data_IF_935140645587
#
_entry.id   IF_935140645587
#
_cell.length_a   1.000
_cell.length_b   1.000
_cell.length_c   1.000
_cell.angle_alpha   90.00
_cell.angle_beta   90.00
_cell.angle_gamma   90.00
#
_symmetry.space_group_name_H-M   'P 1'
#
loop_
_entity.id
_entity.type
_entity.pdbx_description
1 polymer ?
#
# COMPACT_ATOMS: atom_id res chain seq x y z
N UNK A 1 27.62 -10.88 -7.64
CA UNK A 1 26.71 -11.55 -9.38
C UNK A 1 25.77 -10.60 -9.42
N UNK A 2 26.01 -9.52 -10.64
CA UNK A 2 25.33 -8.70 -11.09
C UNK A 2 24.29 -8.86 -12.01
N UNK A 3 22.98 -9.55 -11.14
CA UNK A 3 22.03 -10.06 -11.51
C UNK A 3 21.41 -8.64 -11.74
N UNK A 4 21.40 -8.03 -12.91
CA UNK A 4 20.57 -6.92 -13.14
C UNK A 4 19.22 -6.65 -12.51
N UNK A 5 18.63 -5.65 -11.94
CA UNK A 5 17.13 -5.57 -11.17
C UNK A 5 16.19 -5.96 -12.06
N UNK A 6 15.91 -5.67 -13.28
CA UNK A 6 15.00 -5.73 -14.27
C UNK A 6 15.14 -7.37 -14.86
N UNK A 7 15.95 -8.31 -14.82
CA UNK A 7 15.68 -9.54 -15.23
C UNK A 7 14.71 -10.50 -14.37
N UNK A 8 14.11 -11.02 -15.08
CA UNK A 8 12.96 -11.89 -14.30
C UNK A 8 13.50 -12.92 -13.55
N UNK A 9 13.21 -13.71 -12.55
CA UNK A 9 12.98 -14.31 -11.85
C UNK A 9 12.31 -15.36 -12.11
N UNK A 10 12.71 -16.83 -12.37
CA UNK A 10 11.63 -17.86 -12.36
C UNK A 10 11.07 -17.93 -11.12
N UNK A 11 9.86 -18.44 -10.93
CA UNK A 11 8.96 -18.51 -9.53
C UNK A 11 10.14 -19.99 -9.47
N UNK A 12 9.97 -20.00 -8.26
CA UNK A 12 10.30 -21.15 -7.63
C UNK A 12 9.99 -22.63 -6.40
N UNK A 13 8.93 -21.77 -6.17
CA UNK A 13 7.57 -22.12 -5.10
C UNK A 13 6.51 -21.73 -5.21
N UNK A 14 5.78 -22.10 -4.05
CA UNK A 14 4.19 -21.73 -4.18
C UNK A 14 4.18 -20.76 -3.80
N UNK A 15 5.32 -19.98 -3.22
CA UNK A 15 4.84 -18.67 -2.39
C UNK A 15 5.54 -17.67 -3.77
N UNK A 16 6.10 -17.82 -4.32
CA UNK A 16 6.54 -17.03 -5.75
C UNK A 16 5.30 -17.06 -6.89
N UNK A 17 4.74 -18.56 -6.70
CA UNK A 17 3.35 -18.58 -7.99
C UNK A 17 2.58 -17.63 -7.09
N UNK A 18 2.24 -17.91 -5.48
CA UNK A 18 0.77 -17.44 -4.99
C UNK A 18 1.21 -15.62 -5.20
N UNK A 19 2.38 -15.41 -4.89
CA UNK A 19 2.50 -13.58 -5.00
C UNK A 19 2.50 -13.28 -6.43
N UNK A 20 2.66 -14.09 -7.37
CA UNK A 20 2.45 -13.92 -8.99
C UNK A 20 1.18 -13.84 -9.19
N UNK A 21 0.28 -14.53 -8.88
CA UNK A 21 -0.83 -14.70 -9.56
C UNK A 21 -1.48 -13.36 -8.82
N UNK A 22 -0.97 -13.10 -7.53
CA UNK A 22 -1.50 -11.78 -6.88
C UNK A 22 -1.26 -10.90 -7.83
N UNK A 23 -0.14 -10.25 -7.61
CA UNK A 23 -0.28 -9.45 -8.93
C UNK A 23 -0.87 -9.45 -9.98
N UNK A 24 -0.47 -10.28 -11.09
CA UNK A 24 -1.25 -10.10 -12.02
C UNK A 24 -2.87 -9.82 -11.73
N UNK A 25 -3.74 -10.61 -10.91
CA UNK A 25 -4.95 -9.98 -10.33
C UNK A 25 -4.74 -8.77 -9.75
N UNK A 26 -4.27 -8.04 -9.10
CA UNK A 26 -4.50 -6.87 -8.48
C UNK A 26 -4.19 -5.89 -9.98
N UNK A 27 -3.47 -6.17 -11.00
CA UNK A 27 -3.25 -5.21 -12.29
C UNK A 27 -4.59 -5.67 -12.84
N UNK A 28 -5.70 -6.55 -13.13
CA UNK A 28 -6.50 -6.96 -13.78
C UNK A 28 -7.64 -6.37 -13.10
N UNK A 29 -7.67 -6.43 -11.95
CA UNK A 29 -8.95 -5.72 -10.51
C UNK A 29 -9.25 -4.34 -11.05
N UNK A 30 -7.61 -3.40 -11.74
CA UNK A 30 -7.71 -2.43 -11.04
C UNK A 30 -7.53 -1.96 -12.80
N UNK A 31 -7.66 -2.66 -14.23
CA UNK A 31 -7.91 -2.16 -15.29
C UNK A 31 -9.06 -2.41 -15.85
N UNK A 32 -9.18 -1.32 -16.68
CA UNK A 32 -10.46 -0.96 -17.69
C UNK A 32 -10.19 -1.68 -19.09
N UNK A 33 -9.12 -1.86 -19.79
CA UNK A 33 -9.15 -3.26 -20.70
C UNK A 33 -9.89 -4.49 -20.17
N UNK A 34 -9.49 -4.79 -19.45
CA UNK A 34 -9.97 -5.94 -18.81
C UNK A 34 -10.98 -5.99 -18.01
N UNK A 35 -12.28 -6.05 -18.39
CA UNK A 35 -13.12 -6.61 -17.42
C UNK A 35 -13.57 -7.68 -16.85
N UNK A 36 -12.65 -8.13 -16.09
CA UNK A 36 -12.38 -9.19 -15.10
C UNK A 36 -13.86 -9.26 -14.45
N UNK A 37 -14.77 -10.51 -15.10
CA UNK A 37 -15.52 -10.81 -14.27
C UNK A 37 -15.37 -11.37 -12.60
N UNK A 38 -16.57 -10.96 -11.62
CA UNK A 38 -16.31 -11.20 -10.25
C UNK A 38 -15.38 -12.63 -9.90
N UNK A 39 -16.24 -13.23 -10.96
CA UNK A 39 -15.66 -15.15 -11.07
C UNK A 39 -14.31 -14.76 -11.56
N UNK A 40 -13.31 -14.72 -12.46
CA UNK A 40 -11.91 -14.44 -12.51
C UNK A 40 -11.23 -14.27 -11.36
N UNK A 41 -12.01 -13.01 -11.17
CA UNK A 41 -11.30 -12.12 -9.58
C UNK A 41 -10.91 -13.10 -8.38
N UNK A 42 -12.03 -13.59 -8.19
CA UNK A 42 -12.45 -15.04 -6.85
C UNK A 42 -11.67 -16.28 -6.79
N UNK A 43 -11.54 -16.78 -8.44
CA UNK A 43 -10.47 -18.10 -8.75
C UNK A 43 -9.08 -17.37 -8.80
N UNK A 44 -8.82 -16.11 -9.15
CA UNK A 44 -7.34 -15.92 -8.88
C UNK A 44 -6.74 -15.97 -7.48
N UNK A 45 -7.91 -14.93 -7.06
CA UNK A 45 -7.69 -14.53 -5.19
C UNK A 45 -7.45 -16.24 -4.74
N UNK A 46 -8.54 -17.28 -4.85
CA UNK A 46 -8.75 -18.62 -4.07
C UNK A 46 -7.35 -19.28 -4.27
N UNK A 47 -6.92 -19.25 -6.13
CA UNK A 47 -5.15 -19.85 -5.86
C UNK A 47 -4.03 -19.37 -5.34
N UNK A 48 -4.68 -17.92 -5.68
CA UNK A 48 -3.18 -17.28 -4.43
C UNK A 48 -3.13 -17.73 -3.03
N UNK A 49 -4.33 -17.61 -2.54
CA UNK A 49 -4.69 -17.86 -1.06
C UNK A 49 -3.89 -19.52 -0.90
N UNK A 50 -4.79 -20.39 -1.61
CA UNK A 50 -4.18 -21.64 -1.36
C UNK A 50 -3.03 -22.11 -1.50
N UNK A 51 -1.66 -21.48 -2.48
CA UNK A 51 -0.77 -21.35 -2.72
C UNK A 51 0.39 -20.87 -1.62
N UNK A 52 -0.11 -19.69 -0.78
CA UNK A 52 0.12 -19.03 0.20
C UNK A 52 -0.02 -19.97 1.15
N UNK A 53 -1.47 -20.29 2.01
CA UNK A 53 -1.46 -21.52 2.99
C UNK A 53 -0.70 -22.61 2.96
N UNK A 54 -0.86 -23.20 1.25
CA UNK A 54 0.45 -24.44 1.28
C UNK A 54 1.83 -24.16 1.94
N UNK A 55 2.11 -22.44 1.36
CA UNK A 55 3.78 -22.85 1.75
C UNK A 55 3.67 -22.10 3.34
N UNK A 56 2.45 -21.80 3.83
CA UNK A 56 2.50 -21.33 5.52
C UNK A 56 3.08 -22.81 5.96
N UNK A 57 1.89 -23.75 5.87
CA UNK A 57 1.88 -25.06 6.24
C UNK A 57 2.66 -25.66 5.91
N UNK A 58 3.59 -25.65 5.25
CA UNK A 58 5.29 -26.48 4.76
C UNK A 58 6.18 -26.60 5.49
N UNK A 59 5.89 -25.41 6.79
CA UNK A 59 6.90 -24.75 7.75
C UNK A 59 6.22 -25.63 8.90
N UNK A 60 7.28 -25.81 9.76
CA UNK A 60 7.10 -26.35 11.16
C UNK A 60 7.16 -24.94 12.30
N UNK A 61 6.11 -24.88 13.21
CA UNK A 61 5.86 -23.96 14.23
C UNK A 61 5.09 -24.54 15.35
N UNK A 62 5.39 -24.31 16.41
CA UNK A 62 4.74 -24.09 17.19
C UNK A 62 3.49 -24.19 17.75
N UNK A 63 2.66 -24.85 18.50
CA UNK A 63 1.18 -24.85 18.90
C UNK A 63 0.70 -23.22 18.85
N UNK A 64 1.60 -22.38 19.93
CA UNK A 64 1.00 -21.02 20.35
C UNK A 64 0.83 -20.35 19.31
N UNK A 65 1.75 -20.18 17.95
CA UNK A 65 2.24 -19.78 17.02
C UNK A 65 0.79 -19.91 16.03
N UNK A 66 0.76 -21.39 15.96
CA UNK A 66 -0.57 -21.79 15.03
C UNK A 66 -1.53 -20.93 15.56
N UNK A 67 -1.70 -21.09 16.89
CA UNK A 67 -3.25 -20.13 17.51
C UNK A 67 -2.98 -19.09 17.32
N UNK A 68 -1.97 -18.37 17.74
CA UNK A 68 -1.73 -16.80 17.17
C UNK A 68 -2.51 -16.45 15.68
N UNK A 69 -1.27 -17.35 14.75
CA UNK A 69 -2.07 -17.01 13.23
C UNK A 69 -3.51 -16.94 13.29
N UNK A 70 -3.65 -18.18 13.54
CA UNK A 70 -5.19 -18.74 13.28
C UNK A 70 -6.17 -17.62 14.09
N UNK A 71 -6.29 -16.78 14.99
CA UNK A 71 -6.65 -15.85 15.67
C UNK A 71 -6.64 -14.58 15.14
N UNK A 72 -5.32 -14.60 14.79
CA UNK A 72 -5.44 -13.14 13.44
C UNK A 72 -6.08 -13.25 12.37
N UNK A 73 -5.83 -14.73 11.83
CA UNK A 73 -6.61 -14.66 10.17
C UNK A 73 -8.08 -14.67 10.65
N UNK A 74 -8.43 -15.58 11.68
CA UNK A 74 -10.29 -15.37 12.16
C UNK A 74 -10.27 -13.58 12.24
N UNK A 75 -9.83 -12.95 12.91
CA UNK A 75 -9.87 -11.75 13.20
C UNK A 75 -10.09 -10.75 11.65
N UNK A 76 -9.03 -11.08 10.65
CA UNK A 76 -9.59 -10.33 9.50
C UNK A 76 -10.04 -10.76 8.93
N UNK A 77 -10.74 -12.13 8.91
CA UNK A 77 -11.80 -12.84 8.13
C UNK A 77 -13.44 -12.16 8.30
N UNK A 78 -13.15 -12.11 9.85
CA UNK A 78 -14.63 -11.26 10.40
C UNK A 78 -14.62 -9.95 9.52
N UNK A 79 -13.85 -9.18 9.92
CA UNK A 79 -13.41 -7.68 9.46
C UNK A 79 -13.78 -7.67 7.88
N UNK A 80 -13.54 -8.49 7.13
CA UNK A 80 -13.32 -8.53 5.53
C UNK A 80 -15.06 -9.05 5.23
N UNK A 81 -15.44 -9.90 5.76
CA UNK A 81 -17.10 -10.20 5.92
C UNK A 81 -17.52 -9.59 6.36
N UNK A 82 -17.21 -8.41 6.93
CA UNK A 82 -18.00 -7.20 7.80
C UNK A 82 -18.43 -6.28 6.56
N UNK A 83 -16.73 -5.44 5.92
CA UNK A 83 -16.55 -4.69 4.61
C UNK A 83 -17.01 -4.84 3.81
N UNK A 84 -17.43 -6.67 3.39
CA UNK A 84 -17.06 -6.80 1.87
C UNK A 84 -16.03 -6.77 1.31
N UNK A 85 -14.58 -7.36 1.75
CA UNK A 85 -13.57 -6.67 0.92
C UNK A 85 -12.77 -8.04 1.71
N UNK A 86 -12.02 -8.93 1.01
CA UNK A 86 -10.90 -9.40 1.06
C UNK A 86 -9.52 -9.15 1.29
N UNK A 87 -9.11 -7.83 0.42
CA UNK A 87 -7.97 -7.07 0.75
C UNK A 87 -6.82 -7.21 1.70
N UNK A 88 -7.58 -6.95 2.98
CA UNK A 88 -6.68 -6.92 4.00
C UNK A 88 -6.17 -8.43 4.43
N UNK A 89 -7.20 -9.32 4.58
CA UNK A 89 -6.85 -10.88 4.93
C UNK A 89 -6.24 -11.14 3.31
N UNK A 90 -5.99 -10.82 2.89
CA UNK A 90 -4.89 -11.23 1.37
C UNK A 90 -3.62 -10.19 1.98
N UNK A 91 -3.41 -9.27 2.17
CA UNK A 91 -2.04 -8.74 2.65
C UNK A 91 -1.46 -9.38 3.73
N UNK A 92 -2.68 -9.95 5.31
CA UNK A 92 -2.34 -10.34 6.25
C UNK A 92 -1.63 -12.05 5.84
N UNK A 93 -1.93 -12.74 4.62
CA UNK A 93 -1.97 -14.15 4.47
C UNK A 93 -0.27 -13.80 3.96
N UNK A 94 -0.23 -12.59 3.34
CA UNK A 94 1.03 -12.54 2.03
C UNK A 94 2.07 -12.51 3.27
N UNK A 95 2.20 -11.54 4.28
CA UNK A 95 2.41 -11.35 5.29
C UNK A 95 3.19 -12.21 5.99
N UNK A 96 1.94 -13.23 6.59
CA UNK A 96 2.52 -14.42 7.45
C UNK A 96 3.10 -15.44 5.98
N UNK A 97 3.03 -15.58 4.92
CA UNK A 97 3.70 -16.56 3.95
C UNK A 97 5.26 -15.80 4.25
N UNK A 98 4.91 -14.53 3.65
CA UNK A 98 6.78 -13.96 3.71
C UNK A 98 7.56 -13.87 4.75
N UNK A 99 6.87 -14.29 6.02
CA UNK A 99 7.84 -13.91 7.46
C UNK A 99 9.32 -14.29 7.88
N UNK A 100 9.46 -15.46 7.46
CA UNK A 100 10.76 -16.58 7.22
C UNK A 100 11.41 -16.57 6.07
N UNK A 101 11.18 -15.36 5.01
CA UNK A 101 11.85 -15.30 4.01
C UNK A 101 12.45 -13.70 4.44
N UNK A 102 13.64 -13.91 3.14
CA UNK A 102 14.55 -12.76 2.94
C UNK A 102 13.65 -11.53 2.43
N UNK A 103 13.13 -10.57 2.99
CA UNK A 103 12.28 -9.31 2.46
C UNK A 103 13.15 -8.74 1.19
N UNK A 104 14.08 -8.86 0.91
CA UNK A 104 14.40 -8.05 -0.20
C UNK A 104 14.68 -9.26 -1.24
N UNK A 105 14.69 -10.32 -1.36
CA UNK A 105 14.33 -11.62 -2.47
C UNK A 105 13.08 -11.11 -2.71
N UNK A 106 11.81 -11.14 -2.08
CA UNK A 106 10.35 -11.06 -1.85
C UNK A 106 10.26 -9.47 -2.43
N UNK A 107 10.75 -8.67 -2.21
CA UNK A 107 10.61 -7.60 -2.94
C UNK A 107 11.23 -7.09 -4.21
N UNK A 108 12.35 -7.95 -4.50
CA UNK A 108 13.15 -7.69 -5.72
C UNK A 108 12.09 -8.64 -6.52
N UNK A 109 11.43 -9.85 -6.55
CA UNK A 109 10.60 -10.38 -7.09
C UNK A 109 9.01 -9.71 -7.37
N UNK A 110 8.55 -9.02 -6.35
CA UNK A 110 7.65 -8.28 -6.79
C UNK A 110 7.84 -6.68 -7.29
N UNK A 111 8.76 -6.33 -7.44
CA UNK A 111 8.86 -5.51 -8.44
C UNK A 111 9.33 -5.89 -9.87
N UNK A 112 10.15 -6.69 -10.09
CA UNK A 112 10.46 -6.99 -11.03
C UNK A 112 8.96 -7.58 -12.24
N UNK A 113 8.20 -8.09 -11.42
CA UNK A 113 6.91 -8.73 -11.71
C UNK A 113 6.14 -7.77 -12.40
N UNK A 114 5.76 -6.74 -10.90
CA UNK A 114 5.15 -5.70 -11.51
C UNK A 114 5.72 -4.51 -12.72
N UNK A 115 7.00 -4.58 -12.73
CA UNK A 115 7.53 -3.42 -13.40
C UNK A 115 7.30 -3.92 -14.88
N UNK A 116 7.29 -4.98 -15.29
CA UNK A 116 7.27 -5.54 -16.36
C UNK A 116 5.76 -5.76 -16.75
N UNK A 117 4.53 -6.18 -16.07
CA UNK A 117 3.63 -6.24 -15.97
C UNK A 117 2.93 -4.90 -16.33
N UNK A 118 3.35 -3.54 -15.47
CA UNK A 118 2.85 -2.50 -15.76
C UNK A 118 2.99 -1.59 -16.81
N UNK A 119 4.29 -2.03 -17.21
CA UNK A 119 5.04 -1.64 -18.54
C UNK A 119 3.75 -1.96 -19.42
N UNK A 120 3.93 -3.27 -19.64
CA UNK A 120 2.96 -3.93 -20.64
C UNK A 120 1.51 -3.36 -20.74
N UNK A 121 0.94 -3.33 -19.71
CA UNK A 121 -0.29 -3.30 -19.79
C UNK A 121 -0.68 -1.24 -19.90
N UNK A 122 0.43 -0.31 -19.52
CA UNK A 122 0.53 0.77 -20.08
C UNK A 122 0.69 0.96 -21.35
N UNK A 123 1.67 0.27 -21.81
CA UNK A 123 1.71 0.38 -23.52
C UNK A 123 0.32 -0.05 -24.43
N UNK A 124 0.26 -1.24 -24.01
CA UNK A 124 -1.55 -1.66 -24.68
C UNK A 124 -2.32 -0.89 -24.16
N UNK A 125 -2.47 0.41 -23.40
CA UNK A 125 -3.29 1.24 -23.15
C UNK A 125 -2.80 2.51 -23.56
N UNK A 126 -1.88 2.88 -23.84
CA UNK A 126 -1.25 4.22 -24.94
C UNK A 126 -2.02 3.96 -25.96
N UNK A 127 -1.34 2.24 -26.74
CA UNK A 127 -1.66 2.18 -27.88
C UNK A 127 -3.27 2.09 -28.37
N UNK A 128 -3.84 1.24 -27.06
CA UNK A 128 -5.51 1.63 -27.69
C UNK A 128 -6.11 3.01 -27.37
N UNK A 129 -5.41 3.90 -26.43
CA UNK A 129 -6.03 5.34 -26.50
C UNK A 129 -5.66 5.84 -27.80
N UNK A 130 -4.62 5.82 -28.40
CA UNK A 130 -3.93 6.49 -29.63
C UNK A 130 -4.96 5.57 -30.93
N UNK A 131 -5.62 4.25 -30.89
CA UNK A 131 -6.72 3.74 -31.28
C UNK A 131 -8.42 3.90 -31.36
N UNK A 132 -8.29 4.76 -30.47
CA UNK A 132 -9.64 5.68 -30.07
C UNK A 132 -10.27 5.16 -28.49
N UNK A 133 -9.78 4.29 -27.78
CA UNK A 133 -10.16 4.10 -26.87
C UNK A 133 -10.07 4.83 -26.08
N UNK A 134 -11.11 5.42 -24.65
CA UNK A 134 -10.83 6.18 -24.05
C UNK A 134 -10.95 6.27 -22.76
N UNK A 135 -9.45 5.45 -22.34
CA UNK A 135 -8.87 5.80 -21.08
C UNK A 135 -8.16 6.90 -20.44
N UNK A 136 -9.60 7.69 -20.42
CA UNK A 136 -8.82 8.99 -19.43
C UNK A 136 -10.15 9.47 -18.74
N UNK A 137 -9.98 10.40 -17.82
CA UNK A 137 -10.59 11.23 -17.33
C UNK A 137 -10.82 12.50 -17.46
N UNK A 138 -12.18 13.49 -18.27
CA UNK A 138 -12.21 14.68 -18.12
C UNK A 138 -12.23 15.59 -16.32
N UNK A 139 -11.62 16.35 -15.98
CA UNK A 139 -10.91 16.51 -14.62
C UNK A 139 -11.01 18.20 -14.65
N UNK A 140 -11.73 18.87 -14.17
CA UNK A 140 -12.01 20.36 -13.86
C UNK A 140 -11.27 20.84 -15.54
N UNK A 141 -11.72 20.45 -16.51
CA UNK A 141 -11.38 21.13 -18.03
C UNK A 141 -9.85 20.87 -18.97
N UNK A 142 -9.33 19.72 -17.71
CA UNK A 142 -8.39 18.91 -18.39
C UNK A 142 -8.40 17.43 -18.37
N UNK A 143 -7.52 16.67 -19.28
CA UNK A 143 -7.80 15.42 -19.71
C UNK A 143 -6.79 14.54 -18.77
N UNK A 144 -7.17 13.69 -18.20
CA UNK A 144 -6.07 12.54 -16.89
C UNK A 144 -5.89 11.69 -18.12
N UNK A 145 -4.95 10.91 -18.16
CA UNK A 145 -4.81 9.21 -18.84
C UNK A 145 -4.45 8.84 -17.97
N UNK A 146 -5.37 7.41 -17.87
CA UNK A 146 -5.41 6.73 -16.97
C UNK A 146 -4.53 4.93 -17.78
N UNK A 147 -4.00 5.03 -19.13
CA UNK A 147 -3.39 4.06 -19.92
C UNK A 147 -3.87 2.92 -19.20
N UNK A 148 -4.89 2.17 -19.66
CA UNK A 148 -5.89 1.47 -19.61
C UNK A 148 -6.45 1.18 -18.29
N UNK A 149 -5.92 1.55 -16.98
CA UNK A 149 -6.10 1.37 -15.64
C UNK A 149 -7.47 2.14 -15.12
N UNK A 150 -8.56 2.03 -14.60
CA UNK A 150 -9.71 2.24 -14.26
C UNK A 150 -9.81 4.08 -14.05
N UNK A 151 -8.05 4.32 -13.31
CA UNK A 151 -8.11 5.82 -12.63
C UNK A 151 -6.60 6.03 -12.68
N UNK A 152 -6.73 7.43 -13.31
CA UNK A 152 -5.42 8.12 -13.62
C UNK A 152 -4.47 8.09 -11.60
N UNK A 153 -5.35 7.97 -10.31
CA UNK A 153 -4.96 7.93 -9.25
C UNK A 153 -4.13 6.52 -8.76
N UNK A 154 -4.83 5.46 -9.80
CA UNK A 154 -4.42 4.00 -9.93
C UNK A 154 -3.23 3.85 -10.30
N UNK A 155 -2.88 4.20 -11.62
CA UNK A 155 -2.00 4.42 -12.25
C UNK A 155 -0.59 4.94 -11.79
N UNK A 156 -0.66 6.08 -10.93
CA UNK A 156 0.19 6.91 -9.99
C UNK A 156 0.73 6.07 -9.26
N UNK A 157 -0.70 5.12 -8.35
CA UNK A 157 -0.38 4.47 -7.46
C UNK A 157 0.88 3.25 -7.75
N UNK A 158 0.85 2.49 -8.80
CA UNK A 158 1.64 1.49 -8.93
C UNK A 158 2.66 2.03 -9.35
N UNK A 159 2.88 3.35 -10.26
CA UNK A 159 4.72 3.86 -10.47
C UNK A 159 4.74 4.47 -9.08
N UNK A 160 3.95 5.10 -8.04
CA UNK A 160 4.89 5.25 -7.25
C UNK A 160 5.28 4.18 -5.91
N UNK A 161 4.57 2.99 -5.70
CA UNK A 161 4.78 1.93 -5.14
C UNK A 161 6.26 1.08 -6.32
N UNK A 162 6.13 1.26 -7.92
CA UNK A 162 7.74 0.57 -8.52
C UNK A 162 9.00 1.90 -7.84
N UNK A 163 8.90 3.12 -7.55
CA UNK A 163 9.76 4.51 -7.16
C UNK A 163 10.69 3.62 -6.04
N UNK A 164 9.41 3.43 -4.81
CA UNK A 164 9.58 3.56 -3.66
C UNK A 164 10.39 2.03 -3.31
N UNK A 165 10.14 1.06 -4.03
CA UNK A 165 10.29 -0.41 -4.22
C UNK A 165 12.04 -0.43 -4.75
N UNK A 166 11.81 0.65 -5.81
CA UNK A 166 13.43 0.56 -6.42
C UNK A 166 14.19 1.41 -5.53
N UNK A 167 13.79 2.30 -4.68
CA UNK A 167 14.86 3.34 -3.81
C UNK A 167 14.73 2.48 -3.00
N UNK A 168 14.54 1.62 -1.84
CA UNK A 168 14.61 0.46 -1.52
C UNK A 168 15.46 -0.56 -1.64
N UNK A 169 15.10 -0.89 -2.78
CA UNK A 169 16.46 -2.05 -2.76
C UNK A 169 17.84 -1.56 -3.29
N UNK A 170 17.58 -0.31 -3.85
CA UNK A 170 19.34 -0.07 -4.24
C UNK A 170 19.64 0.78 -2.94
N UNK A 171 18.83 1.21 -2.32
CA UNK A 171 19.57 2.24 -0.93
C UNK A 171 20.64 2.59 -0.77
N UNK A 172 21.50 1.47 -0.58
CA UNK A 172 23.29 1.41 -0.32
C UNK A 172 23.77 1.80 -1.42
N UNK A 173 23.25 1.84 -2.79
CA UNK A 173 23.62 2.07 -4.10
C UNK A 173 23.36 2.83 -4.54
N UNK A 174 22.67 3.65 -4.44
CA UNK A 174 21.98 4.65 -4.87
C UNK A 174 22.78 5.60 -5.45
N UNK A 175 22.82 6.35 -6.68
CA UNK A 175 23.61 7.47 -7.48
C UNK A 175 22.69 8.51 -7.49
N UNK A 176 23.66 9.53 -8.41
CA UNK A 176 23.04 10.90 -9.06
C UNK A 176 21.91 10.61 -10.15
N UNK A 177 22.64 8.90 -11.00
CA UNK A 177 21.57 8.90 -12.25
C UNK A 177 20.04 8.41 -11.82
N UNK A 178 20.35 6.98 -10.83
CA UNK A 178 19.08 6.79 -10.18
C UNK A 178 18.63 7.93 -9.40
N UNK A 179 18.49 8.90 -9.29
CA UNK A 179 17.85 10.09 -8.74
C UNK A 179 17.16 10.56 -9.82
N UNK A 180 18.21 11.01 -10.70
CA UNK A 180 17.40 11.93 -12.48
C UNK A 180 16.88 10.64 -13.07
N UNK A 181 16.90 9.91 -13.02
CA UNK A 181 16.04 8.65 -13.51
C UNK A 181 14.47 8.79 -13.00
N UNK A 182 14.28 8.16 -11.83
CA UNK A 182 13.43 8.62 -11.03
C UNK A 182 12.17 10.03 -11.44
N UNK A 183 13.13 11.36 -11.36
CA UNK A 183 12.53 12.42 -12.01
C UNK A 183 11.95 12.59 -13.18
N UNK A 184 12.75 11.61 -14.12
CA UNK A 184 12.14 11.80 -15.47
C UNK A 184 10.93 11.22 -15.34
N UNK A 185 11.20 10.14 -14.84
CA UNK A 185 10.20 8.93 -14.86
C UNK A 185 8.47 9.82 -13.90
N UNK A 186 8.79 10.30 -12.95
CA UNK A 186 7.74 10.97 -12.22
C UNK A 186 7.28 12.23 -12.94
N UNK A 187 8.01 12.91 -13.75
CA UNK A 187 7.70 13.88 -14.29
C UNK A 187 6.87 13.74 -15.59
N UNK A 188 7.05 12.57 -15.99
CA UNK A 188 6.73 12.51 -17.42
C UNK A 188 5.01 11.15 -16.80
N UNK A 189 4.98 10.82 -15.95
CA UNK A 189 3.79 9.94 -15.18
C UNK A 189 2.45 11.07 -14.89
N UNK A 190 3.51 12.15 -14.04
CA UNK A 190 2.59 13.32 -13.53
C UNK A 190 1.95 14.27 -14.91
N UNK A 191 2.74 14.41 -16.03
CA UNK A 191 2.14 14.98 -17.16
C UNK A 191 1.20 14.25 -17.75
N UNK A 192 1.16 13.15 -17.47
CA UNK A 192 0.32 11.65 -18.29
C UNK A 192 -1.22 11.87 -16.96
N UNK A 193 -0.50 11.50 -15.54
CA UNK A 193 -2.04 11.13 -15.04
C UNK A 193 -2.37 12.62 -14.69
N UNK A 194 -1.51 13.35 -14.59
CA UNK A 194 -2.01 14.79 -13.61
C UNK A 194 -2.15 14.36 -11.92
N UNK A 195 -1.25 13.85 -11.55
CA UNK A 195 -1.61 13.30 -10.17
C UNK A 195 -0.29 13.84 -8.87
N UNK A 196 -0.74 14.82 -7.80
CA UNK A 196 0.05 15.35 -7.29
C UNK A 196 0.79 14.66 -6.02
N UNK A 197 0.05 13.64 -5.70
CA UNK A 197 0.26 12.55 -4.25
C UNK A 197 1.54 11.96 -4.91
N UNK A 198 2.09 11.18 -5.58
CA UNK A 198 2.84 10.43 -6.07
C UNK A 198 4.24 10.91 -6.46
N UNK A 199 3.99 12.51 -7.46
CA UNK A 199 5.32 13.42 -7.17
C UNK A 199 5.86 14.05 -6.25
N UNK A 200 4.82 14.50 -5.35
CA UNK A 200 5.25 14.89 -4.18
C UNK A 200 6.20 13.81 -3.01
N UNK A 201 5.64 13.19 -3.00
CA UNK A 201 6.09 12.06 -2.17
C UNK A 201 7.13 11.35 -2.65
N UNK A 202 7.23 11.45 -3.88
CA UNK A 202 8.60 10.93 -4.20
C UNK A 202 9.97 11.90 -4.20
N UNK A 203 9.54 13.28 -4.38
CA UNK A 203 10.25 14.42 -4.11
C UNK A 203 10.52 13.55 -2.45
N UNK A 204 10.01 13.51 -1.56
CA UNK A 204 10.34 13.73 -0.83
C UNK A 204 10.73 12.31 0.00
N UNK A 205 10.91 11.59 -1.17
CA UNK A 205 11.73 9.87 -0.50
C UNK A 205 12.74 10.52 -0.92
N UNK A 206 13.36 11.71 -2.15
CA UNK A 206 14.48 11.30 -2.83
C UNK A 206 15.13 12.41 -1.81
N UNK A 207 14.29 13.66 -1.20
CA UNK A 207 15.17 14.47 -0.38
C UNK A 207 15.29 13.50 1.01
N UNK A 208 14.54 12.91 1.87
CA UNK A 208 15.13 12.00 2.56
C UNK A 208 16.34 11.37 2.55
N UNK A 209 16.03 10.25 1.27
CA UNK A 209 17.38 9.75 1.13
C UNK A 209 18.62 10.26 0.67
N UNK A 210 18.99 11.30 0.69
CA UNK A 210 19.94 12.66 -0.10
C UNK A 210 20.32 12.82 1.42
N UNK A 211 19.63 13.44 2.66
CA UNK A 211 19.94 13.54 3.95
C UNK A 211 20.18 12.77 4.62
N UNK A 212 19.44 11.40 4.63
CA UNK A 212 19.69 10.02 5.79
C UNK A 212 21.34 9.92 5.93
N UNK A 213 22.09 10.42 5.55
CA UNK A 213 23.71 9.46 5.86
C UNK A 213 24.45 10.81 7.13
N UNK A 214 23.35 11.98 7.46
CA UNK A 214 23.54 12.57 8.35
C UNK A 214 22.88 11.86 9.53
N UNK A 215 24.16 11.95 11.08
CA UNK A 215 23.80 11.54 12.15
C UNK A 215 22.45 11.71 13.12
N UNK A 216 22.32 13.41 12.75
CA UNK A 216 21.13 13.83 13.35
C UNK A 216 19.65 13.84 12.62
N UNK A 217 20.33 13.66 11.47
CA UNK A 217 18.83 13.38 10.25
C UNK A 217 18.32 12.03 10.42
N UNK A 218 19.18 11.02 10.74
CA UNK A 218 18.82 9.27 11.19
C UNK A 218 18.30 9.31 12.50
N UNK A 219 19.05 10.03 13.58
CA UNK A 219 18.14 9.95 14.93
C UNK A 219 16.21 10.53 14.52
N UNK A 220 16.52 12.16 13.95
CA UNK A 220 15.05 12.51 13.39
C UNK A 220 13.74 11.52 12.89
N UNK A 221 14.53 10.55 12.27
CA UNK A 221 13.92 9.88 10.87
C UNK A 221 13.62 8.58 12.16
N UNK A 222 14.56 7.98 12.51
CA UNK A 222 13.94 6.91 13.51
C UNK A 222 12.85 7.12 14.57
N UNK A 223 13.09 8.41 15.11
CA UNK A 223 12.03 8.53 15.96
C UNK A 223 10.50 9.27 15.60
N UNK A 224 10.73 10.17 14.06
CA UNK A 224 9.30 10.22 13.30
C UNK A 224 8.81 9.08 13.06
N UNK A 225 9.68 7.56 12.51
CA UNK A 225 9.15 6.63 12.13
C UNK A 225 8.15 5.49 12.64
N UNK A 226 8.66 6.16 14.12
CA UNK A 226 8.01 5.60 15.81
C UNK A 226 6.66 5.89 15.94
N UNK A 227 6.66 7.10 15.62
CA UNK A 227 5.68 7.90 15.85
C UNK A 227 4.18 8.37 14.75
N UNK A 228 4.89 8.44 13.39
CA UNK A 228 4.25 8.90 12.37
C UNK A 228 2.70 8.56 12.73
N UNK A 229 2.52 6.83 12.51
CA UNK A 229 1.22 6.52 11.83
C UNK A 229 -0.19 6.92 13.47
N UNK A 230 0.49 7.16 14.90
CA UNK A 230 -0.51 7.01 15.71
C UNK A 230 -0.44 8.89 15.39
N UNK A 231 0.45 9.42 15.36
CA UNK A 231 0.20 10.66 14.93
C UNK A 231 -0.33 11.52 14.21
N UNK A 232 -0.40 10.90 13.15
CA UNK A 232 -1.01 10.97 11.81
C UNK A 232 -2.52 10.77 11.65
N UNK A 233 -2.84 9.57 12.63
CA UNK A 233 -4.31 9.13 12.24
C UNK A 233 -5.26 9.76 13.36
N UNK A 234 -4.15 10.27 14.68
CA UNK A 234 -4.74 10.99 15.67
C UNK A 234 -4.98 12.48 14.82
N UNK A 235 -4.65 12.98 14.10
CA UNK A 235 -4.61 14.27 13.34
C UNK A 235 -5.65 14.09 12.35
N UNK A 236 -5.42 12.97 11.55
CA UNK A 236 -6.64 12.78 10.83
C UNK A 236 -8.09 12.80 11.49
N UNK A 237 -8.15 12.45 12.63
CA UNK A 237 -9.40 12.10 13.10
C UNK A 237 -9.70 13.50 13.84
N UNK A 238 -8.66 14.29 14.46
CA UNK A 238 -9.44 15.91 14.80
C UNK A 238 -9.97 16.39 14.31
N UNK A 239 -9.04 16.46 12.54
CA UNK A 239 -9.34 17.54 11.65
C UNK A 239 -10.88 17.31 10.90
N UNK A 240 -10.66 15.55 10.96
CA UNK A 240 -12.59 14.75 10.28
C UNK A 240 -13.30 15.78 11.42
N UNK A 241 -13.10 15.91 12.31
CA UNK A 241 -14.20 15.98 13.56
C UNK A 241 -14.20 17.80 13.49
N UNK A 242 -13.46 18.17 13.66
CA UNK A 242 -13.06 19.71 13.52
C UNK A 242 -13.82 20.03 12.55
N UNK A 243 -13.80 19.67 11.06
CA UNK A 243 -14.15 20.08 10.07
C UNK A 243 -15.87 20.28 10.18
N UNK A 244 -16.78 19.52 11.09
CA UNK A 244 -17.83 19.72 11.15
C UNK A 244 -18.19 21.17 11.59
N UNK A 245 -17.35 21.28 12.38
CA UNK A 245 -17.46 22.58 13.38
C UNK A 245 -17.14 24.09 12.68
N UNK A 246 -16.86 23.44 11.57
CA UNK A 246 -16.60 24.94 10.61
C UNK A 246 -15.25 25.35 11.14
N UNK A 247 -14.32 24.68 11.23
CA UNK A 247 -13.32 25.45 11.95
C UNK A 247 -11.83 25.69 11.03
N UNK A 248 -11.65 26.61 11.05
CA UNK A 248 -10.97 27.47 9.19
C UNK A 248 -9.86 26.27 9.50
N UNK A 249 -8.67 25.66 10.73
CA UNK A 249 -7.70 25.19 10.30
C UNK A 249 -8.19 23.73 9.60
N UNK A 250 -9.25 23.37 9.80
CA UNK A 250 -9.85 21.89 9.43
C UNK A 250 -10.19 21.93 8.27
N UNK A 251 -10.73 23.11 7.78
CA UNK A 251 -10.99 23.52 6.05
C UNK A 251 -9.19 24.06 5.31
N UNK A 252 -8.45 25.13 5.78
CA UNK A 252 -7.49 24.81 5.21
C UNK A 252 -6.86 23.48 4.98
N UNK A 253 -6.42 22.50 6.05
CA UNK A 253 -6.12 21.05 5.83
C UNK A 253 -6.74 20.73 4.90
N UNK A 254 -7.67 20.33 4.28
CA UNK A 254 -8.93 19.81 3.75
C UNK A 254 -8.33 20.06 1.99
N UNK A 255 -8.20 21.81 2.00
CA UNK A 255 -7.58 22.20 1.02
C UNK A 255 -7.03 21.91 0.10
N UNK A 256 -5.37 21.56 1.14
CA UNK A 256 -4.23 21.03 1.37
C UNK A 256 -4.56 19.21 0.77
N UNK A 257 -5.31 18.73 1.26
CA UNK A 257 -5.68 17.39 1.36
C UNK A 257 -6.16 16.84 0.23
N UNK A 258 -6.71 17.91 -0.98
CA UNK A 258 -7.59 18.15 -1.73
C UNK A 258 -8.90 17.17 -1.52
N UNK A 259 -9.57 17.77 -0.50
CA UNK A 259 -10.76 17.75 0.08
C UNK A 259 -11.16 16.14 0.94
N UNK A 260 -10.03 15.49 1.14
CA UNK A 260 -10.33 14.20 1.88
C UNK A 260 -10.52 14.71 3.38
N UNK A 261 -10.32 15.58 4.23
CA UNK A 261 -11.19 16.07 5.53
C UNK A 261 -11.94 15.78 5.29
N UNK A 262 -12.99 16.33 4.56
CA UNK A 262 -14.30 16.90 4.21
C UNK A 262 -14.71 15.35 3.77
N UNK A 263 -14.27 14.48 3.33
CA UNK A 263 -14.63 13.17 2.62
C UNK A 263 -15.03 12.40 3.90
N UNK A 264 -14.18 12.61 5.03
CA UNK A 264 -13.63 11.97 6.28
C UNK A 264 -14.87 12.26 6.90
N UNK A 265 -15.27 13.74 7.51
CA UNK A 265 -16.50 14.38 7.93
C UNK A 265 -17.81 13.96 7.41
N UNK A 266 -18.00 13.97 5.99
CA UNK A 266 -19.48 12.98 5.92
C UNK A 266 -19.70 12.21 6.28
N UNK A 267 -18.60 11.03 5.70
CA UNK A 267 -19.02 9.86 6.36
C UNK A 267 -18.67 9.42 7.54
N UNK A 268 -18.14 10.17 8.42
CA UNK A 268 -18.19 10.52 9.71
C UNK A 268 -19.39 10.79 10.94
N UNK A 269 -19.87 11.82 10.42
CA UNK A 269 -21.28 11.90 10.67
C UNK A 269 -22.24 11.58 10.52
N UNK A 270 -22.23 10.68 9.40
CA UNK A 270 -23.57 9.76 9.30
C UNK A 270 -23.47 8.05 9.60
N UNK A 271 -21.77 7.95 9.67
CA UNK A 271 -21.91 6.85 10.15
C UNK A 271 -21.18 6.37 11.83
N UNK A 272 -20.66 7.36 12.40
CA UNK A 272 -19.85 7.26 13.23
C UNK A 272 -18.37 6.43 13.18
N UNK A 273 -17.93 6.12 14.21
CA UNK A 273 -16.68 4.96 14.25
C UNK A 273 -16.89 3.60 14.16
N UNK A 274 -16.49 3.02 13.75
CA UNK A 274 -16.75 1.06 14.07
C UNK A 274 -15.72 0.55 14.56
N UNK A 275 -16.14 -0.17 15.14
CA UNK A 275 -14.46 -1.56 16.38
C UNK A 275 -14.24 -2.24 15.56
N UNK A 276 -15.57 -3.02 14.50
CA UNK A 276 -14.90 -4.49 13.97
C UNK A 276 -15.39 -4.59 12.38
N UNK A 277 -15.27 -3.03 11.64
CA UNK A 277 -15.77 -2.86 10.08
C UNK A 277 -17.18 -3.04 10.25
N UNK A 278 -17.68 -2.20 9.02
CA UNK A 278 -18.70 -2.08 8.60
C UNK A 278 -19.04 -2.04 6.79
N UNK A 279 -20.20 -2.83 6.25
CA UNK A 279 -20.48 -2.77 4.86
C UNK A 279 -20.70 -1.55 4.75
N UNK A 280 -20.31 -0.55 3.92
CA UNK A 280 -20.44 0.54 3.21
C UNK A 280 -20.79 0.30 1.63
N UNK A 281 -21.02 -0.96 0.93
CA UNK A 281 -21.02 -1.17 -0.21
C UNK A 281 -22.79 0.14 -0.93
N UNK A 282 -23.31 0.09 -0.43
CA UNK A 282 -24.49 0.58 -0.56
C UNK A 282 -24.37 2.46 0.13
N UNK A 283 -23.17 2.54 0.71
CA UNK A 283 -22.74 3.78 0.88
C UNK A 283 -23.07 4.64 -0.02
N UNK A 284 -23.77 5.73 -0.87
CA UNK A 284 -23.84 6.77 -1.37
C UNK A 284 -23.24 8.39 -0.71
N UNK A 285 -23.06 9.05 -1.93
CA UNK A 285 -23.01 10.13 -1.90
C UNK A 285 -23.68 11.00 -2.45
N UNK A 286 -24.65 12.06 -1.84
CA UNK A 286 -24.96 12.92 -2.70
C UNK A 286 -24.49 14.11 -2.74
N UNK A 287 -23.07 13.90 -3.05
CA UNK A 287 -22.32 14.82 -2.70
C UNK A 287 -22.52 15.60 -4.09
N UNK A 288 -23.64 15.64 -5.14
CA UNK A 288 -23.78 16.65 -6.02
C UNK A 288 -23.96 18.04 -5.59
N UNK A 289 -24.94 18.49 -4.48
CA UNK A 289 -24.83 19.46 -4.02
C UNK A 289 -23.68 19.80 -3.27
N UNK A 290 -22.70 19.10 -2.98
CA UNK A 290 -21.75 19.77 -2.60
C UNK A 290 -20.43 20.02 -3.63
N UNK A 291 -20.17 18.78 -4.76
CA UNK A 291 -19.09 18.85 -5.37
C UNK A 291 -19.08 18.15 -7.07
N UNK A 292 -20.92 18.18 -7.60
CA UNK A 292 -20.92 17.47 -8.94
C UNK A 292 -20.39 16.30 -9.30
N UNK A 293 -20.81 15.04 -7.61
CA UNK A 293 -20.51 13.88 -8.06
C UNK A 293 -21.84 13.10 -7.59
N UNK A 294 -22.29 12.51 -8.15
CA UNK A 294 -23.12 11.22 -7.94
C UNK A 294 -22.66 10.02 -8.23
N UNK A 295 -22.35 9.30 -6.52
CA UNK A 295 -22.00 7.86 -7.27
C UNK A 295 -21.52 7.45 -5.63
N UNK A 296 -20.82 6.10 -5.91
CA UNK A 296 -20.32 5.23 -4.58
C UNK A 296 -19.53 5.79 -4.14
N UNK A 297 -19.23 5.90 -2.78
CA UNK A 297 -18.43 6.33 -1.67
C UNK A 297 -17.28 5.77 -1.84
N UNK A 298 -16.02 6.91 -1.82
CA UNK A 298 -14.39 5.89 -1.78
C UNK A 298 -13.68 7.26 -1.08
N UNK A 299 -13.25 6.11 0.42
CA UNK A 299 -11.96 7.16 1.10
C UNK A 299 -10.87 7.33 0.65
N UNK A 300 -10.49 8.22 0.26
CA UNK A 300 -8.82 8.34 -0.45
C UNK A 300 -7.39 8.56 1.01
N UNK A 301 -8.35 8.16 1.78
CA UNK A 301 -7.34 8.20 3.22
C UNK A 301 -7.11 7.51 4.21
N UNK A 302 -6.20 6.55 4.28
CA UNK A 302 -6.47 5.34 5.43
C UNK A 302 -6.99 5.22 6.58
N UNK A 303 -6.70 6.68 7.00
CA UNK A 303 -6.79 6.22 8.80
C UNK A 303 -8.48 6.97 8.51
N UNK A 304 -9.06 7.71 8.00
CA UNK A 304 -10.67 7.64 8.03
C UNK A 304 -11.19 6.21 7.36
N UNK A 305 -10.57 5.63 6.69
CA UNK A 305 -11.30 4.46 6.20
C UNK A 305 -11.05 3.25 7.09
N UNK A 306 -9.98 3.22 7.83
CA UNK A 306 -9.33 2.78 9.15
C UNK A 306 -10.79 2.95 10.35
N UNK A 307 -10.33 4.09 10.59
CA UNK A 307 -11.50 4.60 11.58
C UNK A 307 -13.14 4.16 11.47
N UNK A 308 -13.40 4.73 10.31
CA UNK A 308 -14.78 4.55 9.91
C UNK A 308 -15.35 3.16 9.12
N UNK A 309 -14.76 2.62 8.44
CA UNK A 309 -14.93 1.11 7.62
C UNK A 309 -14.46 0.35 8.01
N UNK A 310 -13.27 0.59 8.01
CA UNK A 310 -12.51 -1.34 7.90
C UNK A 310 -12.74 -2.11 10.28
N UNK A 311 -12.36 -0.58 10.98
CA UNK A 311 -12.59 -0.91 12.63
C UNK A 311 -11.19 -0.19 13.39
N UNK A 312 -11.13 0.34 14.39
CA UNK A 312 -10.19 0.73 15.30
C UNK A 312 -8.97 -0.34 15.91
N UNK A 313 -10.07 -1.31 15.45
CA UNK A 313 -8.93 -2.79 16.32
C UNK A 313 -7.61 -3.18 15.19
N UNK A 314 -8.18 -2.50 13.78
CA UNK A 314 -7.15 -2.60 12.73
C UNK A 314 -6.44 -1.63 12.67
N UNK A 315 -6.99 -0.15 13.20
CA UNK A 315 -5.89 0.62 12.75
C UNK A 315 -5.18 0.33 14.25
N UNK A 316 -4.67 0.41 15.23
CA UNK A 316 -4.36 -0.32 16.28
C UNK A 316 -3.46 -1.38 16.31
N UNK A 317 -3.64 -2.01 15.99
CA UNK A 317 -2.70 -3.39 15.36
C UNK A 317 -2.16 -2.87 14.06
N UNK A 318 -2.49 -1.86 13.46
CA UNK A 318 -1.29 -1.50 11.98
C UNK A 318 -0.03 -1.00 13.02
N UNK A 319 -0.61 0.35 14.05
CA UNK A 319 0.15 1.16 14.48
C UNK A 319 0.91 0.22 15.63
N UNK A 320 0.76 -0.70 16.50
CA UNK A 320 1.28 -1.51 17.10
C UNK A 320 2.60 -2.13 16.14
N UNK A 321 2.46 -3.15 15.28
CA UNK A 321 3.26 -3.52 14.25
C UNK A 321 4.16 -2.59 13.52
N UNK A 322 3.57 -1.68 13.37
CA UNK A 322 4.90 -0.41 12.41
C UNK A 322 5.76 -0.16 13.28
N UNK A 323 5.38 0.50 14.35
CA UNK A 323 6.23 0.77 15.81
C UNK A 323 6.64 0.07 16.54
N UNK A 324 6.30 -1.57 16.13
CA UNK A 324 7.43 -2.61 16.67
C UNK A 324 8.31 -3.12 15.55
N UNK A 325 8.40 -2.57 13.82
CA UNK A 325 9.32 -2.61 12.90
C UNK A 325 10.18 -1.59 13.39
N UNK A 326 9.23 -0.40 13.33
CA UNK A 326 10.54 1.05 13.31
C UNK A 326 11.24 1.43 14.72
N UNK A 327 10.93 0.27 16.34
CA UNK A 327 11.93 -0.02 17.34
C UNK A 327 12.92 -0.71 17.27
N UNK A 328 12.56 -1.85 15.80
CA UNK A 328 13.65 -2.62 15.21
C UNK A 328 15.17 -2.11 14.84
N UNK A 329 15.34 -0.76 14.73
CA UNK A 329 16.31 0.28 14.07
C UNK A 329 17.35 0.41 13.01
N UNK A 330 16.18 -0.52 12.02
CA UNK A 330 16.60 -0.27 10.35
C UNK A 330 16.62 1.25 9.85
N UNK A 331 17.01 1.73 9.58
CA UNK A 331 16.96 3.29 8.82
C UNK A 331 16.53 3.43 7.68
N UNK A 332 16.73 2.37 6.82
CA UNK A 332 16.50 1.65 5.11
C UNK A 332 14.82 2.11 5.92
N UNK A 333 14.27 1.12 6.39
CA UNK A 333 12.87 0.43 6.64
C UNK A 333 12.08 1.49 7.52
N UNK A 334 12.68 2.39 8.46
CA UNK A 334 12.07 3.51 8.86
C UNK A 334 11.86 4.96 8.32
N UNK A 335 12.63 4.89 7.02
CA UNK A 335 12.17 6.06 6.06
C UNK A 335 11.16 5.61 5.56
N UNK A 336 10.80 4.10 5.07
CA UNK A 336 9.59 4.23 4.29
C UNK A 336 8.65 3.70 5.12
N UNK A 337 8.43 3.57 6.16
CA UNK A 337 7.51 3.59 7.48
C UNK A 337 6.99 4.98 6.91
N UNK A 338 8.14 5.82 7.55
CA UNK A 338 7.16 7.18 7.36
C UNK A 338 6.81 7.36 5.88
N UNK A 339 7.03 7.24 4.89
CA UNK A 339 6.97 6.91 3.43
C UNK A 339 4.92 6.56 3.63
N UNK A 340 4.96 5.23 4.06
CA UNK A 340 3.87 5.08 4.31
C UNK A 340 2.86 5.48 4.91
N UNK A 341 3.11 6.29 5.99
CA UNK A 341 2.73 6.85 6.66
C UNK A 341 2.02 8.45 6.54
N UNK A 342 2.68 8.73 5.96
CA UNK A 342 2.12 9.88 4.81
C UNK A 342 1.56 9.88 3.65
N UNK A 343 1.52 8.30 2.59
CA UNK A 343 0.86 8.43 1.88
C UNK A 343 -0.37 7.85 2.22
N UNK A 344 -0.67 7.23 3.14
CA UNK A 344 -2.30 7.10 4.13
C UNK A 344 -2.66 7.89 4.53
N UNK A 345 -2.37 9.49 4.47
CA UNK A 345 -3.10 10.55 4.26
C UNK A 345 -3.73 10.66 3.19
N UNK A 346 -3.04 10.32 2.33
CA UNK A 346 -3.87 11.25 0.69
C UNK A 346 -4.34 9.80 -0.51
N UNK A 347 -4.08 8.60 0.17
CA UNK A 347 -4.69 7.33 -0.50
C UNK A 347 -4.54 6.22 -0.10
N UNK A 348 -5.54 5.62 -0.23
CA UNK A 348 -5.91 3.91 0.42
C UNK A 348 -5.45 2.95 -0.05
N UNK A 349 -4.56 3.11 -1.10
CA UNK A 349 -3.82 1.43 -1.56
C UNK A 349 -2.98 1.24 -0.79
N UNK A 350 -2.27 2.00 0.22
CA UNK A 350 -1.27 1.98 1.59
C UNK A 350 -1.51 0.62 2.32
N UNK A 351 -2.72 0.00 2.03
CA UNK A 351 -3.46 -1.08 2.75
C UNK A 351 -2.97 -2.41 1.57
N UNK A 352 -2.66 -1.92 0.49
CA UNK A 352 -2.08 -3.04 -0.71
C UNK A 352 -0.88 -3.62 -0.67
N UNK A 353 0.02 -4.94 -0.10
CA UNK A 353 1.19 -4.97 -0.27
C UNK A 353 1.89 -4.85 -1.77
N UNK A 354 0.85 -5.13 -2.70
CA UNK A 354 0.78 -4.84 -4.36
C UNK A 354 0.63 -3.49 -4.44
N UNK A 355 0.41 -2.32 -3.87
CA UNK A 355 0.28 -0.83 -4.20
C UNK A 355 0.72 -0.06 -3.86
N UNK A 356 1.69 -0.64 -2.49
CA UNK A 356 2.22 -0.38 -1.13
C UNK A 356 3.28 -0.77 -0.40
N UNK A 357 4.27 -1.38 -0.69
CA UNK A 357 5.40 -2.35 -0.13
C UNK A 357 5.28 -2.89 1.07
N UNK A 358 5.58 -1.33 1.79
CA UNK A 358 5.99 -1.05 3.18
C UNK A 358 5.32 -1.39 3.90
N UNK A 359 3.94 -2.01 3.81
CA UNK A 359 3.04 -2.64 4.63
C UNK A 359 3.58 -4.34 4.86
N UNK A 360 4.60 -4.47 4.12
CA UNK A 360 5.26 -5.93 4.03
C UNK A 360 5.73 -5.84 5.46
N UNK A 361 6.73 -5.16 5.82
CA UNK A 361 7.49 -5.19 6.57
C UNK A 361 7.13 -5.15 7.98
N UNK A 362 5.44 -5.73 7.66
CA UNK A 362 4.59 -6.40 9.37
C UNK A 362 5.52 -7.75 9.52
N UNK A 363 5.70 -8.62 8.27
CA UNK A 363 6.44 -9.90 8.23
C UNK A 363 7.85 -9.86 9.25
N UNK A 364 8.27 -8.70 9.38
CA UNK A 364 9.49 -8.64 10.12
C UNK A 364 9.12 -8.87 11.56
N UNK A 365 8.13 -8.57 12.26
CA UNK A 365 7.20 -8.18 13.75
C UNK A 365 6.52 -9.92 14.21
N UNK A 366 6.10 -10.49 12.97
CA UNK A 366 5.40 -12.00 13.33
C UNK A 366 6.47 -12.44 13.32
N UNK A 367 6.25 -13.65 14.12
CA UNK A 367 7.16 -15.05 14.99
C UNK A 367 7.64 -15.34 13.95
N UNK A 368 8.51 -15.71 13.33
CA UNK A 368 9.23 -16.58 12.56
C UNK A 368 9.13 -18.89 13.02
N UNK A 369 8.95 -19.49 11.79
CA UNK A 369 9.28 -20.85 12.03
C UNK A 369 10.43 -21.02 13.05
N UNK A 370 10.19 -22.29 13.46
CA UNK A 370 11.33 -23.08 14.51
C UNK A 370 12.79 -22.85 13.79
N UNK A 371 12.65 -23.05 12.43
CA UNK A 371 14.24 -23.38 11.63
C UNK A 371 14.28 -22.03 11.07
N UNK A 372 13.60 -20.78 11.35
CA UNK A 372 14.18 -19.76 10.93
C UNK A 372 14.64 -19.25 12.35
N UNK A 373 14.18 -19.47 13.36
CA UNK A 373 14.91 -18.98 14.33
C UNK A 373 16.27 -19.53 14.66
N UNK A 374 16.78 -20.67 14.70
CA UNK A 374 17.80 -21.25 14.72
C UNK A 374 18.71 -20.73 14.02
N UNK A 375 18.43 -20.46 12.90
CA UNK A 375 19.38 -19.55 11.74
C UNK A 375 19.79 -17.99 12.22
N UNK A 376 18.58 -17.45 12.61
CA UNK A 376 19.30 -16.53 13.00
C UNK A 376 19.92 -16.23 14.34
N UNK A 377 20.02 -16.99 15.31
CA UNK A 377 20.68 -17.39 16.66
C UNK A 377 21.86 -18.11 16.19
N UNK A 378 22.02 -18.44 14.69
CA UNK A 378 23.23 -18.86 14.26
C UNK A 378 24.08 -17.90 13.88
N UNK A 379 23.81 -17.21 13.41
CA UNK A 379 23.71 -15.98 12.65
C UNK A 379 24.47 -14.52 14.06
N UNK A 380 23.60 -14.35 14.72
CA UNK A 380 23.93 -14.09 16.20
C UNK A 380 24.63 -14.29 17.40
N UNK A 381 26.09 -14.77 17.15
CA UNK A 381 26.05 -15.77 18.56
C UNK A 381 25.81 -14.53 19.31
N UNK A 382 25.55 -14.78 20.61
CA UNK A 382 25.62 -13.81 21.69
C UNK A 382 26.41 -12.70 22.15
N UNK A 383 25.99 -11.95 21.41
CA UNK A 383 27.32 -10.68 22.52
C UNK A 383 27.23 -10.33 23.70
#
# INVERSE_FOLDING_TARGET
MNDSILTIPKPRSALDFGILVLIVKTILSMSSMWHSSGMVDNILTAISVVLLVAHILSKQYNIKQLVAYAIVTVLFGVICINIGSAGLLITVITCLAIRDEDIERVVRFIFKYEFWLISIHCLVGAVSTLLGSKYYVLYHGYIRYSLGFGHANVLSAFVFNLVIMYFWLKFESLNSQDFIAVIIVELLFYRVAKTRTSLYLSVFVLLIVMIYKNKECSKLIDALAKYAVPILSLFTFVMTFLYEKGNLLSHAVDQLLTRRIGLASYAYNRLGLTIFGRDMRNFTTTWDEYYGFSGGFTFDNIYSYLLINVGIVILLLIIVVLYKVAKQGSLKNNIFILVWALYSMTEVHGLSCYMCFPILFAALVIPGSYRARERRNAIEPSI
#
